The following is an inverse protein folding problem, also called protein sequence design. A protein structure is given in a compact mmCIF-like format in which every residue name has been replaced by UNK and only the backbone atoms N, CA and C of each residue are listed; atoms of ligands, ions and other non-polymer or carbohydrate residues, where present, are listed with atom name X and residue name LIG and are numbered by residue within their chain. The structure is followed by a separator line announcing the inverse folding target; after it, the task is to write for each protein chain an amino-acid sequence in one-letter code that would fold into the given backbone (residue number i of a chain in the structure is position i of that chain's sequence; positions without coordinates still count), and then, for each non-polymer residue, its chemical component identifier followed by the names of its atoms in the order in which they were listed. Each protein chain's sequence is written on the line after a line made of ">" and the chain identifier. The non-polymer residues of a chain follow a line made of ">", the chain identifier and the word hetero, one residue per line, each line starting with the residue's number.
data_IF_268447075233
#
_entry.id   IF_268447075233
#
_cell.length_a   1.000
_cell.length_b   1.000
_cell.length_c   1.000
_cell.angle_alpha   90.00
_cell.angle_beta   90.00
_cell.angle_gamma   90.00
#
_symmetry.space_group_name_H-M   'P 1'
#
loop_
_entity.id
_entity.type
_entity.pdbx_description
1 polymer ?
#
# COMPACT_ATOMS: atom_id res chain seq x y z
N UNK A 1 -21.26 11.78 5.54
CA UNK A 1 -20.91 12.69 4.62
C UNK A 1 -19.92 13.33 5.68
N UNK A 2 -18.44 13.43 4.99
CA UNK A 2 -17.35 13.57 5.62
C UNK A 2 -16.86 15.20 5.50
N UNK A 3 -17.68 15.55 4.82
CA UNK A 3 -16.28 16.72 4.31
C UNK A 3 -17.23 17.99 4.66
N UNK A 4 -18.37 18.08 5.48
CA UNK A 4 -18.65 19.63 6.05
C UNK A 4 -19.32 20.73 4.58
N UNK A 5 -20.05 21.33 4.69
CA UNK A 5 -20.48 22.28 4.24
C UNK A 5 -20.27 24.11 4.60
N UNK A 6 -19.48 24.05 5.19
CA UNK A 6 -19.34 26.01 5.79
C UNK A 6 -17.46 25.42 6.25
N UNK A 7 -17.31 26.69 6.57
CA UNK A 7 -15.84 27.20 7.46
C UNK A 7 -14.31 26.49 6.71
N UNK A 8 -13.44 26.79 7.12
CA UNK A 8 -12.13 26.59 6.73
C UNK A 8 -11.50 25.04 6.34
N UNK A 9 -11.82 24.32 5.18
CA UNK A 9 -11.47 23.23 4.87
C UNK A 9 -10.40 22.55 3.74
N UNK A 10 -9.91 21.26 4.15
CA UNK A 10 -8.77 21.40 3.25
C UNK A 10 -8.94 19.71 2.35
N UNK A 11 -9.37 19.93 1.39
CA UNK A 11 -9.17 18.40 1.02
C UNK A 11 -7.78 18.21 0.42
N UNK A 12 -7.65 16.50 0.71
CA UNK A 12 -6.25 16.11 -0.11
C UNK A 12 -6.51 14.86 -0.70
N UNK A 13 -6.21 15.33 -1.93
CA UNK A 13 -5.81 14.74 -3.56
C UNK A 13 -4.83 14.07 -3.30
N UNK A 14 -4.72 12.69 -3.10
CA UNK A 14 -3.43 11.66 -2.47
C UNK A 14 -3.73 10.49 -3.64
N UNK A 15 -2.21 10.89 -4.53
CA UNK A 15 -1.79 9.80 -5.45
C UNK A 15 -0.73 8.98 -4.37
N UNK A 16 -1.03 8.06 -4.17
CA UNK A 16 -0.28 6.87 -3.32
C UNK A 16 -0.08 5.68 -4.39
N UNK A 17 0.87 5.09 -3.91
CA UNK A 17 1.59 3.75 -4.74
C UNK A 17 1.80 2.22 -3.47
N UNK A 18 1.60 3.51 -2.55
CA UNK A 18 2.01 2.31 -0.87
C UNK A 18 1.10 2.11 0.03
N UNK A 19 -0.39 2.69 -0.62
CA UNK A 19 -1.42 2.24 0.43
C UNK A 19 -1.73 1.60 0.53
N UNK A 20 -2.21 0.84 1.64
CA UNK A 20 -2.77 -0.35 2.04
C UNK A 20 -4.62 -0.44 2.12
N UNK A 21 -5.27 -1.11 0.88
CA UNK A 21 -6.18 -1.37 1.71
C UNK A 21 -7.08 -2.05 2.91
N UNK A 22 -7.43 -1.87 3.58
CA UNK A 22 -7.89 -2.42 5.19
C UNK A 22 -9.15 -2.14 5.02
N UNK A 23 -9.93 -2.51 4.27
CA UNK A 23 -11.56 -2.47 4.36
C UNK A 23 -11.98 -3.52 5.13
N UNK A 24 -11.62 -4.39 4.89
CA UNK A 24 -12.01 -6.12 5.83
C UNK A 24 -11.63 -5.96 6.95
N UNK A 25 -10.35 -4.96 7.42
CA UNK A 25 -10.11 -4.74 8.75
C UNK A 25 -10.24 -3.42 9.19
N UNK A 26 -11.04 -2.97 8.84
CA UNK A 26 -11.65 -1.61 9.09
C UNK A 26 -12.74 -1.31 10.49
N UNK A 27 -13.09 -1.07 11.40
CA UNK A 27 -14.09 -0.91 12.70
C UNK A 27 -15.77 -0.50 11.31
N UNK A 28 -15.32 0.29 10.16
CA UNK A 28 -16.40 0.77 9.20
C UNK A 28 -16.67 0.14 8.39
N UNK A 29 -17.45 -1.29 7.94
CA UNK A 29 -17.31 -1.93 7.00
C UNK A 29 -17.65 -1.69 5.77
N UNK A 30 -18.05 0.01 5.94
CA UNK A 30 -18.91 0.87 4.55
C UNK A 30 -17.65 1.94 3.65
N UNK A 31 -16.97 1.97 4.41
CA UNK A 31 -16.04 2.70 4.12
C UNK A 31 -14.68 1.49 3.17
N UNK A 32 -14.17 2.56 2.15
CA UNK A 32 -13.16 1.85 1.59
C UNK A 32 -12.31 2.54 2.01
N UNK A 33 -11.39 2.15 3.43
CA UNK A 33 -10.70 2.96 3.87
C UNK A 33 -9.06 2.51 3.29
N UNK A 34 -8.03 3.23 3.11
CA UNK A 34 -6.89 2.73 2.72
C UNK A 34 -5.90 3.47 3.76
N UNK A 35 -4.73 2.82 4.24
CA UNK A 35 -4.04 3.36 5.25
C UNK A 35 -2.96 3.63 4.44
N UNK A 36 -2.13 4.64 5.11
CA UNK A 36 -0.86 5.03 4.60
C UNK A 36 0.15 4.93 5.69
N UNK A 37 1.16 4.12 5.11
CA UNK A 37 2.73 4.07 6.17
C UNK A 37 2.73 5.49 6.75
N UNK A 38 3.45 4.91 8.31
CA UNK A 38 3.99 6.35 8.70
C UNK A 38 5.32 6.49 8.25
N UNK A 39 5.91 8.09 7.97
CA UNK A 39 7.31 8.72 7.28
C UNK A 39 6.89 8.12 6.02
N UNK A 40 5.89 8.50 4.83
CA UNK A 40 5.93 8.81 3.94
C UNK A 40 6.79 10.08 3.62
N UNK A 41 7.10 10.18 2.29
CA UNK A 41 7.09 11.36 1.70
C UNK A 41 6.40 11.56 0.95
N UNK A 42 5.68 12.77 0.57
CA UNK A 42 4.64 13.64 -0.59
C UNK A 42 5.39 14.70 -1.19
N UNK A 43 4.94 15.24 -2.72
CA UNK A 43 5.20 16.26 -3.24
C UNK A 43 4.08 16.99 -3.59
N UNK A 44 4.42 18.28 -3.33
CA UNK A 44 3.17 19.01 -3.49
C UNK A 44 2.64 19.71 -5.08
N UNK A 45 1.96 18.96 -5.42
CA UNK A 45 1.88 19.00 -7.48
C UNK A 45 0.90 20.00 -7.47
N UNK A 46 -0.16 20.27 -6.23
CA UNK A 46 -1.09 22.03 -6.88
C UNK A 46 -1.80 22.31 -5.65
N UNK A 47 -2.05 23.37 -5.54
CA UNK A 47 -2.83 24.20 -4.67
C UNK A 47 -3.93 24.48 -5.31
N UNK A 48 -5.38 24.52 -4.85
CA UNK A 48 -6.42 25.44 -5.77
C UNK A 48 -7.53 25.73 -4.36
N UNK A 49 -7.50 27.48 -4.39
CA UNK A 49 -8.49 27.55 -3.28
C UNK A 49 -10.26 27.63 -4.64
N UNK A 50 -10.61 26.92 -4.34
CA UNK A 50 -12.01 26.60 -4.87
C UNK A 50 -12.93 27.51 -4.23
N UNK A 51 -13.07 27.96 -3.36
CA UNK A 51 -13.72 29.57 -2.47
C UNK A 51 -14.87 28.79 -1.58
N UNK A 52 -15.78 29.47 -0.42
CA UNK A 52 -15.81 29.47 0.26
C UNK A 52 -14.99 28.73 1.31
N UNK A 53 -14.27 29.02 1.35
CA UNK A 53 -12.96 28.37 2.72
C UNK A 53 -12.44 27.08 2.22
N UNK A 54 -12.94 26.67 1.24
CA UNK A 54 -12.12 25.13 0.56
C UNK A 54 -10.64 25.19 -0.55
N UNK A 55 -9.81 24.77 0.21
CA UNK A 55 -8.68 24.56 -0.48
C UNK A 55 -8.62 22.71 -0.87
N UNK A 56 -7.95 22.64 -2.14
CA UNK A 56 -7.64 21.68 -2.53
C UNK A 56 -6.22 21.27 -3.06
N UNK A 57 -5.67 20.31 -2.09
CA UNK A 57 -4.41 20.05 -2.34
C UNK A 57 -3.85 18.78 -3.17
N UNK A 58 -3.75 18.69 -4.03
CA UNK A 58 -2.82 17.48 -4.75
C UNK A 58 -1.41 17.30 -4.16
N UNK A 59 -1.51 16.29 -3.55
CA UNK A 59 -0.05 15.57 -3.38
C UNK A 59 0.12 14.06 -3.88
N UNK A 60 1.87 13.66 -4.03
CA UNK A 60 1.58 12.27 -5.01
C UNK A 60 3.02 11.90 -3.48
N UNK A 61 2.77 10.69 -3.37
CA UNK A 61 3.65 10.18 -3.33
C UNK A 61 5.12 10.21 -4.05
N UNK A 62 6.10 10.50 -3.14
CA UNK A 62 8.00 10.28 -3.66
C UNK A 62 8.43 8.74 -2.71
N UNK A 63 9.11 8.01 -3.29
CA UNK A 63 10.14 6.96 -2.58
C UNK A 63 10.88 8.07 -2.15
N UNK A 64 11.13 7.91 -0.40
CA UNK A 64 12.19 8.32 0.59
C UNK A 64 13.17 7.80 0.25
N UNK A 65 14.31 8.89 0.42
CA UNK A 65 15.62 8.43 0.36
C UNK A 65 16.29 7.17 1.15
N UNK A 66 15.83 6.97 2.18
CA UNK A 66 15.62 6.25 3.75
C UNK A 66 14.24 5.47 3.65
N UNK A 67 13.86 4.33 3.56
CA UNK A 67 12.35 4.10 4.00
C UNK A 67 12.35 3.00 5.16
N UNK A 68 11.24 3.58 5.93
CA UNK A 68 11.33 3.33 7.30
C UNK A 68 10.92 1.49 7.70
N UNK A 69 10.40 0.79 6.58
CA UNK A 69 10.41 -0.80 6.79
C UNK A 69 11.31 -1.16 6.03
N UNK A 70 12.26 -2.08 6.23
CA UNK A 70 13.34 -3.06 5.54
C UNK A 70 12.01 -3.88 4.86
N UNK A 71 12.57 -4.25 4.09
CA UNK A 71 11.92 -5.19 2.66
C UNK A 71 11.89 -6.70 3.81
N UNK A 72 10.65 -7.27 4.00
CA UNK A 72 10.37 -8.64 3.71
C UNK A 72 11.13 -9.40 2.91
N UNK A 73 11.97 -10.60 3.41
CA UNK A 73 12.86 -11.70 2.66
C UNK A 73 11.88 -12.35 2.46
N UNK A 74 11.53 -12.59 1.34
CA UNK A 74 11.05 -14.00 0.31
C UNK A 74 11.91 -14.94 0.96
N UNK A 75 10.94 -15.75 1.48
CA UNK A 75 11.73 -17.52 1.49
C UNK A 75 12.02 -18.36 0.32
N UNK A 76 13.16 -18.26 0.30
CA UNK A 76 13.46 -19.42 -0.86
C UNK A 76 12.75 -20.55 -1.12
N UNK A 77 11.87 -20.80 -2.04
CA UNK A 77 11.56 -22.20 -2.46
C UNK A 77 12.38 -23.02 -1.84
N UNK A 78 12.32 -24.09 -1.11
CA UNK A 78 13.11 -25.25 -1.30
C UNK A 78 12.99 -25.98 -1.84
N UNK A 79 13.69 -26.43 -2.99
CA UNK A 79 13.93 -26.57 -4.30
C UNK A 79 13.41 -28.29 -3.49
N UNK A 80 12.91 -29.30 -4.05
CA UNK A 80 13.00 -30.89 -3.84
C UNK A 80 14.02 -31.63 -3.77
N UNK A 81 14.49 -32.34 -2.69
CA UNK A 81 16.01 -32.46 -2.60
C UNK A 81 15.49 -33.93 -3.67
N UNK A 82 17.00 -33.79 -4.77
CA UNK A 82 16.70 -34.57 -5.54
C UNK A 82 17.58 -35.97 -5.31
N UNK A 83 17.53 -35.99 -4.11
CA UNK A 83 17.87 -38.04 -3.21
C UNK A 83 16.94 -38.31 -2.88
N UNK A 84 16.62 -38.98 -3.43
CA UNK A 84 15.97 -40.39 -3.61
C UNK A 84 14.84 -41.05 -4.37
N UNK A 85 16.07 -40.78 -5.49
CA UNK A 85 14.72 -42.45 -6.78
C UNK A 85 16.06 -42.70 -6.58
N UNK A 86 15.51 -44.10 -5.72
CA UNK A 86 15.75 -45.66 -6.05
C UNK A 86 16.00 -45.87 -7.91
N UNK A 87 16.86 -47.12 -7.76
CA UNK A 87 17.11 -47.11 -9.08
C UNK A 87 15.82 -48.18 -9.38
N UNK A 88 14.59 -48.22 -9.94
CA UNK A 88 13.67 -49.60 -10.51
C UNK A 88 14.48 -50.68 -10.72
N UNK A 89 14.97 -51.63 -10.30
CA UNK A 89 15.60 -52.96 -10.54
C UNK A 89 14.58 -53.20 -11.46
N UNK A 90 15.21 -53.44 -12.75
CA UNK A 90 14.58 -54.72 -13.14
C UNK A 90 14.97 -56.41 -12.91
N UNK A 91 13.86 -56.83 -12.38
CA UNK A 91 14.74 -58.51 -12.47
C UNK A 91 13.37 -59.09 -13.35
N UNK A 92 13.89 -59.88 -14.37
CA UNK A 92 13.64 -60.58 -15.89
C UNK A 92 13.50 -61.92 -15.47
N UNK A 93 12.62 -62.87 -14.91
CA UNK A 93 12.53 -64.51 -15.11
C UNK A 93 11.71 -64.97 -13.88
#
# INVERSE_FOLDING_TARGET
>A
MFFGKTGARTLFQIDSHTGKNIKHHSFMPQEDEILLLPARQFEVKSCLDSGNGLHIIQIKEIDPLYPLLEPVPIPRLIEPDKKNVKPSGNNSL
#
